data_IF_544220130607
#
_entry.id   IF_544220130607
#
_cell.length_a   1.000
_cell.length_b   1.000
_cell.length_c   1.000
_cell.angle_alpha   90.00
_cell.angle_beta   90.00
_cell.angle_gamma   90.00
#
_symmetry.space_group_name_H-M   'P 1'
#
loop_
_entity.id
_entity.type
_entity.pdbx_description
1 polymer ?
#
# COMPACT_ATOMS: atom_id res chain seq x y z
N UNK A 1 47.47 11.13 33.74
CA UNK A 1 46.29 11.05 34.19
C UNK A 1 45.00 11.72 32.90
N UNK A 2 44.76 10.98 31.43
CA UNK A 2 43.76 11.97 30.89
C UNK A 2 43.67 11.16 29.54
N UNK A 3 44.40 9.53 29.49
CA UNK A 3 43.67 9.10 27.99
C UNK A 3 42.88 7.77 28.24
N UNK A 4 42.81 7.24 29.90
CA UNK A 4 41.65 6.09 29.79
C UNK A 4 40.61 6.62 30.20
N UNK A 5 40.26 7.71 30.11
CA UNK A 5 38.82 7.76 30.69
C UNK A 5 38.03 8.48 29.27
N UNK A 6 38.54 8.53 28.34
CA UNK A 6 37.81 9.01 27.15
C UNK A 6 37.70 7.62 26.29
N UNK A 7 37.71 6.65 26.14
CA UNK A 7 37.43 5.16 25.73
C UNK A 7 36.33 4.48 26.26
N UNK A 8 36.29 4.73 27.67
CA UNK A 8 35.26 3.70 28.44
C UNK A 8 34.09 4.43 28.29
N UNK A 9 33.64 6.08 27.79
CA UNK A 9 31.78 6.18 27.61
C UNK A 9 31.65 5.70 25.87
N UNK A 10 32.38 5.75 25.16
CA UNK A 10 32.48 5.14 23.65
C UNK A 10 32.05 4.00 23.40
N UNK A 11 32.09 3.20 24.31
CA UNK A 11 31.99 1.66 24.14
C UNK A 11 30.29 1.72 25.10
N UNK A 12 30.32 2.35 25.76
CA UNK A 12 29.12 1.92 26.88
C UNK A 12 27.82 2.62 25.89
N UNK A 13 28.07 4.15 25.15
CA UNK A 13 27.15 4.43 24.15
C UNK A 13 26.90 3.78 22.80
N UNK A 14 28.00 2.83 22.52
CA UNK A 14 27.41 1.99 21.48
C UNK A 14 26.75 0.73 21.98
N UNK A 15 26.98 0.23 23.02
CA UNK A 15 26.46 -0.80 23.57
C UNK A 15 24.98 -0.76 23.94
N UNK A 16 24.68 0.83 23.92
CA UNK A 16 22.95 1.01 24.36
C UNK A 16 22.08 1.15 23.28
N UNK A 17 22.90 2.05 22.12
CA UNK A 17 22.63 2.02 20.45
C UNK A 17 22.15 0.58 20.36
N UNK A 18 23.26 -0.06 20.16
CA UNK A 18 23.05 -1.75 19.83
C UNK A 18 21.39 -2.75 20.61
N UNK A 19 21.14 -2.50 21.48
CA UNK A 19 20.03 -2.77 22.44
C UNK A 19 18.52 -1.89 22.03
N UNK A 20 18.98 -1.00 21.62
CA UNK A 20 17.46 -0.67 21.34
C UNK A 20 17.39 -0.64 19.05
N UNK A 21 18.02 -1.07 18.55
CA UNK A 21 17.80 -1.59 17.32
C UNK A 21 17.45 -3.02 17.14
N UNK A 22 17.90 -3.99 18.56
CA UNK A 22 17.98 -5.30 18.54
C UNK A 22 16.05 -5.53 18.77
N UNK A 23 15.50 -5.12 18.65
CA UNK A 23 13.82 -5.47 18.24
C UNK A 23 12.96 -5.37 16.77
N UNK A 24 13.69 -5.61 15.94
CA UNK A 24 13.38 -6.09 14.43
C UNK A 24 14.24 -7.66 14.08
N UNK A 25 14.31 -8.09 14.47
CA UNK A 25 14.59 -9.80 14.43
C UNK A 25 13.70 -10.17 14.82
N UNK A 26 12.56 -10.59 13.65
CA UNK A 26 11.44 -11.68 13.32
C UNK A 26 12.42 -13.14 14.05
N UNK A 27 12.18 -13.62 14.80
CA UNK A 27 12.43 -15.14 15.34
C UNK A 27 12.06 -15.65 14.26
N UNK A 28 13.51 -16.34 13.47
CA UNK A 28 12.94 -17.60 13.30
C UNK A 28 12.63 -18.80 13.71
N UNK A 29 11.48 -18.90 14.20
CA UNK A 29 11.34 -19.95 14.78
C UNK A 29 10.32 -20.86 13.67
N UNK A 30 11.08 -22.34 13.40
CA UNK A 30 10.30 -23.64 12.54
C UNK A 30 9.32 -23.28 11.55
N UNK A 31 9.31 -23.49 10.56
CA UNK A 31 9.06 -23.38 8.75
C UNK A 31 7.23 -24.23 9.47
N UNK A 32 6.53 -22.95 9.68
CA UNK A 32 5.01 -23.16 9.63
C UNK A 32 4.76 -22.58 8.17
N UNK A 33 5.71 -22.74 6.85
CA UNK A 33 5.34 -22.00 5.79
C UNK A 33 4.78 -22.61 4.69
N UNK A 34 3.25 -22.34 4.96
CA UNK A 34 1.88 -22.73 4.09
C UNK A 34 1.57 -21.74 2.49
N UNK A 35 1.37 -22.94 1.67
CA UNK A 35 1.26 -22.75 0.64
C UNK A 35 -0.37 -22.27 0.14
N UNK A 36 -0.60 -21.07 0.02
CA UNK A 36 -2.21 -20.27 -0.37
C UNK A 36 -2.14 -20.09 -1.92
N UNK A 37 -3.39 -20.52 -2.38
CA UNK A 37 -3.56 -21.06 -3.94
C UNK A 37 -4.61 -19.68 -4.57
N UNK A 38 -3.56 -18.41 -4.79
CA UNK A 38 -4.60 -17.49 -4.67
C UNK A 38 -5.05 -16.53 -6.80
N UNK A 39 -6.32 -17.36 -7.09
CA UNK A 39 -6.82 -16.84 -7.81
C UNK A 39 -7.79 -16.17 -8.36
N UNK A 40 -7.26 -15.24 -9.51
CA UNK A 40 -8.14 -13.96 -9.73
C UNK A 40 -9.09 -14.13 -10.32
N UNK A 41 -10.40 -13.32 -10.07
CA UNK A 41 -11.54 -13.41 -11.06
C UNK A 41 -11.45 -14.18 -12.97
N UNK A 42 -10.82 -12.92 -13.07
CA UNK A 42 -10.60 -13.39 -14.80
C UNK A 42 -9.55 -13.55 -15.21
N UNK A 43 -8.91 -14.40 -14.37
CA UNK A 43 -6.99 -14.43 -14.93
C UNK A 43 -6.67 -15.90 -14.49
N UNK A 44 -5.45 -16.45 -14.20
CA UNK A 44 -4.76 -17.39 -14.11
C UNK A 44 -4.63 -17.25 -12.24
N UNK A 45 -4.10 -18.68 -11.54
CA UNK A 45 -3.73 -18.86 -10.39
C UNK A 45 -2.55 -18.71 -9.94
N UNK A 46 -2.30 -18.20 -8.94
CA UNK A 46 -0.65 -18.19 -8.54
C UNK A 46 -0.77 -18.69 -7.29
N UNK A 47 0.57 -19.32 -6.72
CA UNK A 47 0.85 -20.00 -5.27
C UNK A 47 1.45 -19.61 -4.38
N UNK A 48 1.34 -18.82 -3.25
CA UNK A 48 1.81 -18.13 -2.57
C UNK A 48 2.60 -19.11 -1.36
N UNK A 49 3.92 -18.58 -0.66
CA UNK A 49 4.24 -19.37 0.14
C UNK A 49 4.20 -18.13 0.97
N UNK A 50 3.74 -17.88 2.66
CA UNK A 50 3.31 -17.82 4.12
C UNK A 50 3.14 -18.44 4.83
N UNK A 51 3.57 -17.51 6.00
CA UNK A 51 3.04 -18.13 7.25
C UNK A 51 2.28 -18.12 7.70
N UNK A 52 1.55 -19.03 8.65
CA UNK A 52 0.25 -19.28 9.08
C UNK A 52 -0.06 -17.83 9.94
N UNK A 53 1.11 -17.53 10.69
CA UNK A 53 1.31 -16.07 11.79
C UNK A 53 1.11 -15.14 11.11
N UNK A 54 1.36 -15.01 9.67
CA UNK A 54 1.66 -13.47 8.78
C UNK A 54 0.21 -12.99 8.99
N UNK A 55 0.40 -11.72 8.56
CA UNK A 55 -0.85 -10.65 8.72
C UNK A 55 -1.44 -10.75 7.42
N UNK A 56 -2.74 -10.36 6.63
CA UNK A 56 -3.07 -10.57 5.88
C UNK A 56 -2.25 -8.93 4.72
N UNK A 57 -1.80 -8.44 5.54
CA UNK A 57 -0.92 -7.19 4.64
C UNK A 57 0.19 -7.66 4.21
N UNK A 58 0.72 -8.92 5.00
CA UNK A 58 2.11 -9.93 4.43
C UNK A 58 2.06 -10.20 3.26
N UNK A 59 0.34 -11.20 3.31
CA UNK A 59 0.18 -11.63 1.92
C UNK A 59 -0.57 -10.81 1.02
N UNK A 60 -0.89 -9.32 1.02
CA UNK A 60 -1.06 -8.88 -0.65
C UNK A 60 0.47 -7.86 -0.43
N UNK A 61 1.14 -8.48 0.19
CA UNK A 61 2.73 -7.93 -0.42
C UNK A 61 3.24 -8.92 -1.26
N UNK A 62 3.13 -9.86 -0.74
CA UNK A 62 3.61 -10.94 -1.80
C UNK A 62 2.60 -11.28 -2.94
N UNK A 63 1.30 -11.21 -3.07
CA UNK A 63 0.87 -11.05 -4.13
C UNK A 63 0.89 -9.95 -5.05
N UNK A 64 1.27 -9.49 -4.81
CA UNK A 64 2.16 -7.61 -5.30
C UNK A 64 3.36 -7.76 -6.04
N UNK A 65 4.75 -8.80 -5.21
CA UNK A 65 5.18 -9.78 -6.63
C UNK A 65 5.15 -10.27 -6.99
N UNK A 66 3.97 -10.78 -6.88
CA UNK A 66 3.76 -12.50 -7.42
C UNK A 66 2.69 -12.61 -8.95
N UNK A 67 2.35 -10.81 -8.54
CA UNK A 67 1.14 -11.10 -9.59
C UNK A 67 1.44 -9.35 -10.19
N UNK A 68 2.24 -8.93 -9.84
CA UNK A 68 2.54 -7.22 -10.18
C UNK A 68 0.94 -6.66 -10.06
N UNK A 69 0.31 -6.47 -9.26
CA UNK A 69 -0.56 -5.93 -8.70
C UNK A 69 -0.23 -4.78 -7.26
N UNK A 70 -0.36 -3.67 -7.32
CA UNK A 70 -0.34 -3.06 -5.94
C UNK A 70 -1.05 -3.00 -4.98
N UNK A 71 -0.98 -3.14 -3.83
CA UNK A 71 -1.45 -4.00 -2.83
C UNK A 71 -2.96 -2.96 -2.46
N UNK A 72 -2.41 -1.28 -3.16
CA UNK A 72 -3.86 -0.55 -2.98
C UNK A 72 -5.56 -1.31 -3.53
N UNK A 73 -4.84 -1.75 -4.62
CA UNK A 73 -5.82 -2.23 -5.82
C UNK A 73 -5.64 -3.83 -5.32
N UNK A 74 -5.71 -4.18 -4.64
CA UNK A 74 -5.95 -5.37 -4.10
C UNK A 74 -6.95 -5.60 -2.89
N UNK A 75 -7.80 -6.34 -3.26
CA UNK A 75 -9.03 -7.09 -2.77
C UNK A 75 -8.99 -8.60 -2.12
N UNK A 76 -8.47 -9.09 -1.64
CA UNK A 76 -8.47 -10.37 -1.28
C UNK A 76 -9.51 -11.30 -0.62
N UNK A 77 -10.05 -12.02 -0.98
CA UNK A 77 -11.38 -12.78 -0.58
C UNK A 77 -11.13 -14.46 -0.07
N UNK A 78 -12.11 -14.34 0.71
CA UNK A 78 -12.28 -16.36 1.24
C UNK A 78 -13.69 -16.21 1.57
N UNK A 79 -13.85 -16.94 0.78
CA UNK A 79 -15.61 -17.60 0.99
C UNK A 79 -16.38 -16.51 0.49
N UNK A 80 -16.05 -15.50 -0.37
CA UNK A 80 -16.83 -14.52 -0.46
C UNK A 80 -16.76 -13.08 0.53
N UNK A 81 -15.92 -13.77 1.95
CA UNK A 81 -15.46 -12.70 3.00
C UNK A 81 -13.78 -11.57 2.70
N UNK A 82 -14.33 -10.69 2.55
CA UNK A 82 -13.05 -9.82 1.85
C UNK A 82 -12.19 -9.84 3.73
N UNK A 83 -10.62 -9.67 3.44
CA UNK A 83 -9.86 -9.87 4.50
C UNK A 83 -9.09 -8.75 4.94
N UNK A 84 -9.38 -8.45 6.02
CA UNK A 84 -8.80 -7.12 6.41
C UNK A 84 -7.44 -7.24 7.31
N UNK A 85 -6.45 -6.27 6.34
CA UNK A 85 -5.29 -5.81 7.00
C UNK A 85 -4.47 -6.20 7.94
N UNK A 86 -5.28 -5.96 9.25
CA UNK A 86 -4.77 -6.06 10.36
C UNK A 86 -5.33 -7.48 10.88
N UNK A 87 -5.51 -8.37 10.42
CA UNK A 87 -5.82 -9.57 11.25
C UNK A 87 -4.95 -10.50 10.56
N UNK A 88 -4.54 -11.93 11.37
CA UNK A 88 -3.45 -13.01 11.04
C UNK A 88 -4.26 -14.08 10.33
N UNK A 89 -3.80 -14.50 8.98
CA UNK A 89 -4.03 -15.94 8.11
C UNK A 89 -5.04 -17.08 9.18
N UNK A 90 -4.35 -17.01 9.98
CA UNK A 90 -4.79 -18.24 11.01
C UNK A 90 -6.29 -17.73 11.58
N UNK A 91 -6.12 -16.50 12.18
CA UNK A 91 -7.97 -16.14 12.04
C UNK A 91 -9.19 -16.37 11.06
N UNK A 92 -8.64 -16.49 9.67
CA UNK A 92 -9.07 -16.86 8.51
C UNK A 92 -9.18 -18.21 8.56
N UNK A 93 -9.12 -18.96 9.22
CA UNK A 93 -8.89 -20.44 9.47
C UNK A 93 -8.41 -20.95 7.70
N UNK A 94 -7.31 -20.13 7.33
CA UNK A 94 -6.48 -20.20 6.02
C UNK A 94 -5.39 -21.01 6.67
N UNK A 95 -5.17 -21.97 5.75
CA UNK A 95 -4.20 -23.17 5.92
C UNK A 95 -3.70 -23.08 4.40
N UNK A 96 -2.82 -24.93 4.51
CA UNK A 96 -2.25 -24.88 3.57
C UNK A 96 -3.55 -25.58 2.11
N UNK A 97 -2.78 -25.05 1.00
CA UNK A 97 -3.85 -25.53 0.05
C UNK A 97 -5.25 -24.61 -0.14
N UNK A 98 -5.19 -23.88 0.74
CA UNK A 98 -6.56 -22.75 0.60
C UNK A 98 -6.75 -21.85 -0.24
N UNK A 99 -7.86 -21.88 -0.83
CA UNK A 99 -7.87 -20.75 -2.44
C UNK A 99 -8.73 -19.75 -1.74
N UNK A 100 -7.77 -18.55 -2.03
CA UNK A 100 -8.12 -17.44 -1.95
C UNK A 100 -8.58 -16.77 -3.53
N UNK A 101 -9.58 -15.44 -2.81
CA UNK A 101 -9.99 -14.83 -4.49
C UNK A 101 -9.41 -13.74 -4.63
N UNK A 102 -9.02 -13.13 -5.58
CA UNK A 102 -8.35 -11.85 -5.32
C UNK A 102 -9.06 -10.85 -6.65
N UNK A 103 -10.06 -9.91 -6.15
CA UNK A 103 -10.58 -8.91 -6.97
C UNK A 103 -9.35 -7.79 -7.00
N UNK A 104 -9.16 -7.04 -8.13
CA UNK A 104 -8.64 -6.02 -8.56
C UNK A 104 -9.87 -4.56 -8.49
N UNK A 105 -9.07 -3.77 -7.73
CA UNK A 105 -9.68 -2.80 -7.82
C UNK A 105 -9.41 -1.76 -8.83
N UNK A 106 -9.69 -1.17 -10.11
CA UNK A 106 -9.61 0.10 -10.57
C UNK A 106 -8.84 0.93 -9.80
N UNK A 107 -8.58 1.56 -9.52
CA UNK A 107 -8.08 2.74 -9.50
C UNK A 107 -9.16 3.70 -10.02
N UNK A 108 -9.38 4.89 -8.60
CA UNK A 108 -10.84 5.72 -8.69
C UNK A 108 -10.15 6.84 -10.07
N UNK A 109 -10.77 6.77 -11.52
CA UNK A 109 -10.11 7.55 -12.11
C UNK A 109 -10.81 9.22 -11.33
N UNK A 110 -9.67 10.34 -11.09
CA UNK A 110 -10.31 11.54 -11.59
C UNK A 110 -11.86 11.89 -11.58
N UNK A 111 -12.51 11.57 -12.64
CA UNK A 111 -14.24 11.46 -12.72
C UNK A 111 -14.57 10.58 -11.40
N UNK A 112 -14.67 9.70 -10.84
CA UNK A 112 -15.14 8.63 -10.45
C UNK A 112 -15.24 9.43 -8.56
N UNK A 113 -13.80 9.93 -8.49
CA UNK A 113 -13.49 10.52 -7.43
C UNK A 113 -14.14 11.66 -6.72
N UNK A 114 -14.27 12.82 -7.97
CA UNK A 114 -15.07 13.87 -8.25
C UNK A 114 -16.87 13.73 -7.90
N UNK A 115 -16.63 12.76 -8.65
CA UNK A 115 -18.57 12.45 -8.76
C UNK A 115 -18.66 11.81 -7.11
N UNK A 116 -18.16 11.06 -6.65
CA UNK A 116 -18.33 10.54 -5.18
C UNK A 116 -18.23 11.77 -4.39
N UNK A 117 -17.16 12.92 -4.51
CA UNK A 117 -16.96 14.01 -3.68
C UNK A 117 -18.58 14.97 -3.97
N UNK A 118 -19.35 14.94 -4.77
CA UNK A 118 -20.13 15.55 -5.13
C UNK A 118 -21.86 14.69 -4.88
N UNK A 119 -21.28 13.19 -4.55
CA UNK A 119 -22.97 12.52 -4.37
C UNK A 119 -22.81 12.90 -2.86
N UNK A 120 -21.55 13.62 -2.08
CA UNK A 120 -21.89 13.70 -0.75
C UNK A 120 -23.01 15.39 -0.71
N UNK A 121 -23.07 16.08 -1.54
CA UNK A 121 -23.63 17.12 -1.28
C UNK A 121 -24.86 17.29 -2.06
N UNK A 122 -25.00 16.39 -3.55
CA UNK A 122 -25.65 17.11 -4.08
C UNK A 122 -26.54 15.57 -4.70
N UNK A 123 -27.84 15.78 -5.34
CA UNK A 123 -28.07 14.14 -6.26
C UNK A 123 -27.57 13.61 -7.49
N UNK A 124 -27.83 12.44 -7.92
CA UNK A 124 -26.81 11.75 -8.50
C UNK A 124 -27.15 12.64 -10.20
N UNK A 125 -28.07 13.01 -10.32
CA UNK A 125 -28.35 13.50 -11.92
C UNK A 125 -27.15 14.73 -11.76
N UNK A 126 -27.36 15.77 -10.48
CA UNK A 126 -26.66 16.80 -10.30
C UNK A 126 -25.12 16.40 -10.19
N UNK A 127 -24.46 15.17 -9.80
CA UNK A 127 -23.57 15.30 -9.58
C UNK A 127 -23.26 14.75 -10.67
N UNK A 128 -23.51 14.21 -11.43
CA UNK A 128 -23.30 13.74 -12.55
C UNK A 128 -23.07 14.63 -13.82
N UNK A 129 -23.84 15.70 -13.90
CA UNK A 129 -24.50 16.96 -14.71
C UNK A 129 -22.53 17.59 -14.26
N UNK A 130 -22.33 17.94 -13.27
CA UNK A 130 -21.12 18.60 -12.26
C UNK A 130 -20.13 18.00 -12.85
N UNK A 131 -20.00 17.01 -12.66
CA UNK A 131 -18.79 15.94 -12.77
C UNK A 131 -18.38 15.98 -14.48
N UNK A 132 -19.47 16.00 -15.36
CA UNK A 132 -19.13 16.25 -16.51
C UNK A 132 -18.77 17.47 -17.34
N UNK A 133 -18.98 18.35 -16.71
CA UNK A 133 -18.91 19.97 -16.99
C UNK A 133 -17.28 20.09 -16.36
N UNK A 134 -17.17 19.70 -15.18
CA UNK A 134 -15.63 19.51 -14.54
C UNK A 134 -14.81 19.16 -15.54
N UNK A 135 -14.94 17.69 -15.95
CA UNK A 135 -14.22 17.03 -16.90
C UNK A 135 -13.71 17.68 -18.00
N UNK A 136 -14.86 18.12 -18.28
CA UNK A 136 -15.35 19.43 -19.85
C UNK A 136 -13.96 20.71 -19.73
N UNK A 137 -14.50 21.46 -18.55
CA UNK A 137 -13.28 22.24 -18.10
C UNK A 137 -11.85 22.18 -18.14
N UNK A 138 -11.69 20.72 -17.25
CA UNK A 138 -10.21 20.51 -16.54
C UNK A 138 -9.82 20.29 -18.15
N UNK A 139 -9.85 19.07 -18.91
CA UNK A 139 -9.22 18.76 -20.48
C UNK A 139 -9.41 19.53 -21.05
N UNK A 140 -10.04 21.00 -21.42
CA UNK A 140 -10.03 21.84 -21.92
C UNK A 140 -8.87 22.93 -21.40
N UNK A 141 -8.50 23.37 -20.25
CA UNK A 141 -7.15 24.06 -19.32
C UNK A 141 -5.77 23.02 -19.31
N UNK A 142 -6.21 22.04 -19.52
CA UNK A 142 -5.40 21.07 -19.49
C UNK A 142 -4.52 21.23 -20.76
N UNK A 143 -5.43 21.17 -21.99
CA UNK A 143 -5.03 21.40 -23.55
C UNK A 143 -4.25 22.84 -23.99
N UNK A 144 -4.27 23.80 -23.02
CA UNK A 144 -3.80 25.19 -22.93
C UNK A 144 -2.71 25.14 -22.35
N UNK A 145 -1.95 24.28 -21.50
CA UNK A 145 -0.95 24.38 -20.61
C UNK A 145 0.22 24.26 -21.51
N UNK A 146 1.45 25.55 -21.44
CA UNK A 146 2.20 25.34 -22.36
C UNK A 146 3.25 24.56 -21.15
N UNK A 147 4.76 24.68 -22.08
CA UNK A 147 5.78 23.73 -21.51
C UNK A 147 6.27 23.95 -20.55
N UNK A 148 6.66 25.97 -20.24
CA UNK A 148 6.72 26.03 -19.69
C UNK A 148 6.18 26.76 -18.30
N UNK A 149 4.79 26.87 -18.25
CA UNK A 149 4.13 26.44 -17.81
C UNK A 149 3.71 25.15 -16.77
N UNK A 150 4.02 24.03 -17.36
CA UNK A 150 4.19 22.51 -16.64
C UNK A 150 5.33 22.82 -15.93
N UNK A 151 6.63 23.13 -15.91
CA UNK A 151 8.30 23.67 -16.21
C UNK A 151 7.79 24.09 -14.29
N UNK A 152 7.27 25.23 -14.69
CA UNK A 152 6.79 26.41 -13.27
C UNK A 152 6.12 25.33 -12.58
N UNK A 153 4.83 24.99 -12.77
CA UNK A 153 4.54 23.73 -11.90
C UNK A 153 5.22 22.63 -11.03
N UNK A 154 6.16 21.88 -11.87
CA UNK A 154 6.92 20.92 -11.53
C UNK A 154 7.95 21.16 -10.35
N UNK A 155 8.83 22.61 -10.93
CA UNK A 155 9.60 23.23 -10.12
C UNK A 155 9.00 23.70 -8.40
N UNK A 156 8.44 24.16 -8.47
CA UNK A 156 7.06 24.74 -7.28
C UNK A 156 6.66 23.23 -6.35
N UNK A 157 6.43 21.93 -7.14
CA UNK A 157 6.36 20.78 -6.31
C UNK A 157 7.41 20.00 -5.69
N UNK A 158 8.58 20.39 -6.25
CA UNK A 158 9.75 19.98 -6.11
C UNK A 158 10.49 20.75 -5.09
N UNK A 159 10.16 22.39 -4.90
CA UNK A 159 10.34 22.69 -4.02
C UNK A 159 9.94 22.50 -2.77
N UNK A 160 8.64 22.69 -2.58
CA UNK A 160 7.51 21.95 -0.92
C UNK A 160 8.22 20.74 -0.36
N UNK A 161 9.02 19.90 -1.87
CA UNK A 161 9.21 18.94 -0.94
C UNK A 161 10.76 18.57 -0.51
N UNK A 162 11.33 20.17 -0.84
CA UNK A 162 12.62 20.29 -0.05
C UNK A 162 12.57 21.06 1.27
N UNK A 163 11.56 21.37 1.33
CA UNK A 163 11.27 22.38 3.32
C UNK A 163 11.22 21.47 3.97
N UNK A 164 12.14 21.99 4.72
CA UNK A 164 12.27 21.03 6.25
C UNK A 164 11.18 20.98 6.88
N UNK A 165 10.52 19.72 7.33
CA UNK A 165 9.34 19.44 7.87
C UNK A 165 9.51 20.31 9.68
#
# INVERSE_FOLDING_TARGET
CNFLFSFCTSVFLFGLYLVHEFQKFPRESTEDTMKVTVKQLQGTGCDIEISEQALVQDLKVKIAESMNVPVTHQKVLRMGVALVNNRTLKSYDIKDGTKLMLLMKKPDTLEEAIHRSFLKFYTTEQADRLTKAFMEDFSKRMSQLSLDDIEQMASMYLQQQKAPQ
#
